data_IF_435796507257
#
_entry.id   IF_435796507257
#
_cell.length_a   1.000
_cell.length_b   1.000
_cell.length_c   1.000
_cell.angle_alpha   90.00
_cell.angle_beta   90.00
_cell.angle_gamma   90.00
#
_symmetry.space_group_name_H-M   'P 1'
#
loop_
_entity.id
_entity.type
_entity.pdbx_description
1 polymer ?
#
# COMPACT_ATOMS: atom_id res chain seq x y z
N UNK A 1 13.62 -5.85 -14.23
CA UNK A 1 13.19 -5.03 -14.49
C UNK A 1 11.82 -4.98 -14.14
N UNK A 2 11.12 -5.13 -13.47
CA UNK A 2 9.29 -5.48 -13.68
C UNK A 2 8.66 -4.02 -13.99
N UNK A 3 7.77 -4.05 -15.05
CA UNK A 3 6.99 -3.07 -15.07
C UNK A 3 6.84 -1.91 -14.08
N UNK A 4 6.20 -0.94 -14.11
CA UNK A 4 6.04 0.16 -12.89
C UNK A 4 4.59 -0.40 -12.47
N UNK A 5 3.40 -1.13 -13.38
CA UNK A 5 2.71 -1.93 -13.18
C UNK A 5 2.62 -3.22 -12.36
N UNK A 6 3.65 -4.27 -12.73
CA UNK A 6 3.80 -5.09 -11.93
C UNK A 6 4.96 -5.45 -10.62
N UNK A 7 5.10 -3.86 -10.43
CA UNK A 7 5.94 -3.47 -9.33
C UNK A 7 4.73 -3.26 -8.48
N UNK A 8 3.61 -2.25 -8.63
CA UNK A 8 2.22 -1.81 -7.81
C UNK A 8 2.12 -2.84 -7.59
N UNK A 9 1.55 -3.81 -8.53
CA UNK A 9 0.27 -5.68 -7.86
C UNK A 9 1.07 -6.11 -7.30
N UNK A 10 2.39 -6.47 -7.53
CA UNK A 10 3.22 -7.10 -6.32
C UNK A 10 3.63 -6.17 -4.95
N UNK A 11 3.56 -5.24 -4.93
CA UNK A 11 3.22 -4.44 -3.67
C UNK A 11 1.82 -4.88 -2.93
N UNK A 12 1.04 -4.41 -3.65
CA UNK A 12 -0.19 -4.21 -3.07
C UNK A 12 -0.75 -5.93 -2.85
N UNK A 13 -0.44 -6.96 -3.43
CA UNK A 13 -0.80 -8.14 -3.10
C UNK A 13 0.10 -8.57 -1.69
N UNK A 14 1.44 -8.20 -1.77
CA UNK A 14 2.12 -8.57 -0.28
C UNK A 14 2.02 -7.88 0.62
N UNK A 15 1.33 -6.30 0.51
CA UNK A 15 0.83 -5.29 1.37
C UNK A 15 -0.36 -6.20 1.95
N UNK A 16 -1.35 -6.76 1.29
CA UNK A 16 -2.72 -7.25 1.75
C UNK A 16 -2.23 -8.39 2.59
N UNK A 17 -1.63 -9.49 2.14
CA UNK A 17 -1.01 -10.35 2.76
C UNK A 17 -0.55 -10.60 3.40
N UNK A 18 0.42 -9.54 3.98
CA UNK A 18 1.18 -9.85 5.38
C UNK A 18 0.67 -8.26 6.44
N UNK A 19 -0.06 -7.97 5.76
CA UNK A 19 -0.70 -6.66 6.57
C UNK A 19 -2.28 -7.19 6.29
N UNK A 20 -2.86 -8.55 6.28
CA UNK A 20 -4.03 -8.89 6.10
C UNK A 20 -5.22 -7.65 5.78
N UNK A 21 -4.85 -7.33 4.61
CA UNK A 21 -6.00 -6.35 4.37
C UNK A 21 -6.78 -6.81 3.00
N UNK A 22 -7.92 -5.83 3.76
CA UNK A 22 -8.82 -6.29 1.93
C UNK A 22 -8.10 -5.61 0.85
N UNK A 23 -7.84 -6.21 0.20
CA UNK A 23 -7.63 -5.21 -1.16
C UNK A 23 -8.42 -3.94 -1.64
N UNK A 24 -9.88 -3.63 -1.02
CA UNK A 24 -10.87 -2.92 -1.08
C UNK A 24 -10.36 -1.94 -0.13
N UNK A 25 -9.13 -1.88 1.13
CA UNK A 25 -8.73 -0.94 1.97
C UNK A 25 -7.60 -0.70 1.43
N UNK A 26 -6.84 -1.02 0.68
CA UNK A 26 -5.84 -0.51 0.16
C UNK A 26 -5.75 0.05 -1.51
N UNK A 27 -7.13 -0.23 -2.35
CA UNK A 27 -7.00 0.21 -3.67
C UNK A 27 -8.13 0.91 -3.98
N UNK A 28 -7.74 1.90 -4.52
CA UNK A 28 -9.31 2.91 -5.47
C UNK A 28 -9.38 2.27 -6.54
N UNK A 29 -11.02 2.43 -7.15
CA UNK A 29 -11.12 1.99 -8.54
C UNK A 29 -10.98 3.30 -9.41
N UNK A 30 -11.00 4.53 -8.96
CA UNK A 30 -11.25 5.85 -10.08
C UNK A 30 -10.33 6.52 -9.17
N UNK A 31 -9.19 7.47 -10.03
CA UNK A 31 -8.80 8.51 -9.17
C UNK A 31 -9.95 9.71 -9.19
N UNK A 32 -10.76 9.61 -9.74
CA UNK A 32 -12.56 10.49 -8.97
C UNK A 32 -13.45 10.58 -7.70
N UNK A 33 -13.33 9.04 -7.29
CA UNK A 33 -13.10 8.51 -6.12
C UNK A 33 -12.54 8.51 -4.77
N UNK A 34 -11.09 9.21 -5.20
CA UNK A 34 -9.90 9.72 -4.14
C UNK A 34 -10.47 10.44 -2.92
N UNK A 35 -10.20 9.80 -2.33
CA UNK A 35 -10.33 10.44 -0.76
C UNK A 35 -9.29 10.35 0.14
N UNK A 36 -8.39 11.75 0.35
CA UNK A 36 -7.11 11.36 0.99
C UNK A 36 -7.74 10.95 2.63
N UNK A 37 -8.59 11.09 3.31
CA UNK A 37 -9.37 10.74 4.43
C UNK A 37 -9.42 9.53 4.64
N UNK A 38 -9.79 8.27 3.32
CA UNK A 38 -10.53 7.05 3.09
C UNK A 38 -9.67 6.53 2.75
N UNK A 39 -8.48 6.72 1.86
CA UNK A 39 -7.56 5.56 1.02
C UNK A 39 -6.64 5.73 1.33
N UNK A 40 -5.67 4.43 1.49
CA UNK A 40 -3.68 4.85 1.64
C UNK A 40 -3.20 5.78 0.75
N UNK A 41 -2.84 6.37 1.08
CA UNK A 41 -1.71 7.05 0.73
C UNK A 41 -0.07 6.75 0.92
N UNK A 42 1.36 7.53 0.69
CA UNK A 42 2.29 7.06 0.72
C UNK A 42 2.87 8.08 1.96
N UNK A 43 1.90 8.90 2.40
CA UNK A 43 2.08 9.63 3.76
C UNK A 43 2.18 8.45 4.98
N UNK A 44 0.86 7.32 4.75
CA UNK A 44 0.53 6.73 5.82
C UNK A 44 1.24 5.48 6.08
N UNK A 45 2.35 5.45 5.21
CA UNK A 45 3.23 4.44 4.86
C UNK A 45 4.74 4.90 5.71
N UNK A 46 5.08 4.12 7.02
CA UNK A 46 6.35 4.47 7.40
C UNK A 46 7.38 3.21 7.50
N UNK A 47 8.60 4.31 7.25
CA UNK A 47 9.78 2.91 7.09
C UNK A 47 10.61 3.63 7.89
N UNK A 48 11.00 2.16 8.77
CA UNK A 48 12.23 2.70 10.18
C UNK A 48 13.64 3.06 9.24
N UNK A 49 13.84 2.71 8.16
CA UNK A 49 15.26 3.54 7.83
C UNK A 49 15.46 3.90 5.74
N UNK A 50 15.85 4.60 5.23
CA UNK A 50 16.01 4.63 3.81
C UNK A 50 17.01 3.70 3.44
N UNK A 51 18.13 3.19 4.02
CA UNK A 51 19.11 2.79 3.29
C UNK A 51 19.03 0.78 3.85
N UNK A 52 18.87 0.60 4.84
CA UNK A 52 18.35 -0.40 5.14
C UNK A 52 16.67 -0.50 6.25
N UNK A 53 15.72 -1.09 5.55
CA UNK A 53 14.23 -0.88 6.96
C UNK A 53 13.84 -2.48 6.98
N UNK A 54 14.27 -2.55 8.63
CA UNK A 54 14.02 -3.82 8.87
C UNK A 54 12.14 -3.99 9.12
N UNK A 55 11.62 -3.03 9.13
CA UNK A 55 10.11 -3.04 9.43
C UNK A 55 9.57 -1.65 8.57
N UNK A 56 8.48 -1.78 8.25
CA UNK A 56 7.74 -0.81 7.78
C UNK A 56 6.18 -0.70 8.84
N UNK A 57 5.63 0.51 8.63
CA UNK A 57 4.52 0.63 9.60
C UNK A 57 3.24 1.48 8.50
N UNK A 58 2.29 0.78 8.36
CA UNK A 58 1.43 0.97 7.69
C UNK A 58 0.40 1.25 8.46
N UNK A 59 -0.59 2.73 8.42
CA UNK A 59 -1.57 3.47 8.99
C UNK A 59 -2.37 3.21 7.75
N UNK A 60 -3.94 2.41 8.29
CA UNK A 60 -5.46 2.20 7.57
C UNK A 60 -6.00 3.17 8.28
N UNK A 61 -6.60 4.43 7.46
CA UNK A 61 -7.72 5.29 8.10
C UNK A 61 -8.69 5.04 8.12
N UNK A 62 -9.42 4.62 7.55
CA UNK A 62 -10.79 3.36 7.45
C UNK A 62 -10.40 1.82 7.65
N UNK A 63 -10.40 1.43 8.60
CA UNK A 63 -10.65 -0.03 8.57
C UNK A 63 -11.91 -0.44 8.38
N UNK A 64 -12.60 -1.43 7.45
CA UNK A 64 -13.58 -2.41 6.81
C UNK A 64 -14.14 -3.05 7.94
N UNK A 65 -12.86 -3.51 8.58
CA UNK A 65 -13.15 -4.60 9.56
C UNK A 65 -13.25 -3.57 11.56
N UNK A 66 -12.88 -2.72 11.22
CA UNK A 66 -13.37 -2.14 12.99
C UNK A 66 -15.00 -1.51 12.74
N UNK A 67 -15.54 -1.47 13.68
CA UNK A 67 -16.89 -1.43 13.65
C UNK A 67 -16.80 0.02 13.71
N UNK A 68 -15.93 0.94 14.01
CA UNK A 68 -16.30 2.32 14.48
C UNK A 68 -15.71 3.31 13.52
N UNK A 69 -14.65 2.45 12.30
CA UNK A 69 -14.05 2.77 10.88
C UNK A 69 -12.53 3.86 11.69
N UNK A 70 -12.12 3.52 13.17
CA UNK A 70 -11.37 4.22 13.76
C UNK A 70 -9.49 4.19 12.95
N UNK A 71 -9.74 3.22 11.91
CA UNK A 71 -8.15 2.45 11.46
C UNK A 71 -7.60 2.01 12.21
N UNK A 72 -6.26 1.70 11.54
CA UNK A 72 -5.81 0.51 12.26
C UNK A 72 -3.79 0.98 12.05
N UNK A 73 -3.25 0.43 12.79
CA UNK A 73 -1.64 0.64 12.61
C UNK A 73 -1.00 -0.71 12.30
N UNK A 74 -0.31 -0.99 10.98
CA UNK A 74 0.05 -2.05 11.10
C UNK A 74 1.62 -2.16 10.88
N UNK A 75 2.05 -3.45 11.68
CA UNK A 75 3.91 -3.62 11.66
C UNK A 75 3.99 -4.15 11.02
N UNK A 76 5.17 -4.68 9.93
CA UNK A 76 5.49 -5.84 9.12
C UNK A 76 6.79 -5.76 8.94
N UNK A 77 7.39 -6.14 9.79
CA UNK A 77 9.02 -7.28 9.16
C UNK A 77 9.38 -7.14 8.33
N UNK A 78 10.65 -7.24 8.41
CA UNK A 78 11.74 -7.70 6.96
C UNK A 78 11.25 -8.99 7.45
N UNK A 79 10.59 -9.79 5.89
CA UNK A 79 10.76 -11.11 5.81
C UNK A 79 11.97 -11.18 4.39
N UNK A 80 11.80 -12.88 4.08
CA UNK A 80 13.07 -13.71 3.43
C UNK A 80 12.72 -13.08 2.00
N UNK A 81 13.70 -12.62 1.06
CA UNK A 81 13.50 -12.70 -0.24
C UNK A 81 13.12 -13.60 -0.91
N UNK A 82 12.18 -13.72 -2.10
CA UNK A 82 11.31 -12.71 -2.40
C UNK A 82 10.06 -12.09 -2.19
N UNK A 83 9.77 -12.60 -1.25
CA UNK A 83 8.17 -12.22 -0.58
C UNK A 83 8.87 -11.40 0.43
N UNK A 84 9.19 -10.08 0.79
CA UNK A 84 9.43 -9.34 1.21
C UNK A 84 8.75 -8.13 1.22
N UNK A 85 7.47 -7.94 1.76
CA UNK A 85 6.94 -6.67 1.74
C UNK A 85 7.16 -4.86 1.83
N UNK A 86 8.42 -5.55 2.68
CA UNK A 86 9.16 -4.07 3.04
C UNK A 86 9.94 -3.83 1.71
N UNK A 87 10.51 -4.96 1.24
CA UNK A 87 11.21 -4.78 -0.26
C UNK A 87 10.55 -4.09 -1.82
N UNK A 88 9.44 -5.32 -1.20
CA UNK A 88 8.44 -4.54 -2.62
C UNK A 88 7.79 -3.14 -2.39
N UNK A 89 7.65 -2.50 -0.94
CA UNK A 89 7.25 -1.32 -0.71
C UNK A 89 8.55 0.07 -1.59
N UNK A 90 9.39 -1.06 -0.56
CA UNK A 90 10.73 0.23 -1.31
C UNK A 90 11.06 -0.04 -2.73
N UNK A 91 11.10 -0.96 -3.27
CA UNK A 91 11.13 -0.90 -4.87
C UNK A 91 9.91 -0.16 -5.74
N UNK A 92 8.78 -0.17 -4.73
CA UNK A 92 7.47 0.59 -5.09
C UNK A 92 8.24 2.40 -5.31
N UNK A 93 7.72 2.76 -4.36
CA UNK A 93 8.49 3.85 -3.67
C UNK A 93 9.15 4.52 -4.56
N UNK A 94 10.55 3.63 -5.16
CA UNK A 94 11.45 4.32 -5.81
C UNK A 94 10.80 4.90 -7.17
N UNK A 95 10.43 3.87 -7.24
CA UNK A 95 9.03 3.99 -8.77
C UNK A 95 8.20 5.13 -8.91
N UNK A 96 7.58 5.37 -7.46
CA UNK A 96 6.42 6.24 -7.31
C UNK A 96 6.64 7.05 -7.62
N UNK A 97 7.68 8.07 -6.95
CA UNK A 97 8.50 9.24 -7.61
C UNK A 97 7.36 10.68 -7.25
N UNK A 98 8.32 11.68 -7.63
CA UNK A 98 8.09 12.89 -6.80
C UNK A 98 6.55 13.29 -7.74
N UNK A 99 6.20 12.76 -8.12
CA UNK A 99 4.72 13.31 -8.81
C UNK A 99 3.51 14.33 -8.31
N UNK A 100 3.63 15.29 -8.39
CA UNK A 100 3.35 16.61 -8.01
C UNK A 100 1.76 15.95 -7.11
N UNK A 101 1.28 16.39 -5.91
CA UNK A 101 -0.15 16.28 -5.08
C UNK A 101 -0.66 14.50 -4.46
N UNK A 102 -1.57 15.13 -4.20
CA UNK A 102 -1.94 13.63 -3.54
C UNK A 102 -2.71 12.93 -4.39
N UNK A 103 -2.46 11.49 -4.30
CA UNK A 103 -2.71 10.31 -5.24
C UNK A 103 -2.84 9.31 -3.88
N UNK A 104 -3.86 8.41 -4.21
CA UNK A 104 -3.58 6.85 -3.92
C UNK A 104 -2.19 6.06 -4.06
N UNK A 105 -2.23 5.37 -3.38
CA UNK A 105 -0.75 4.49 -3.38
C UNK A 105 -1.41 3.05 -4.16
N UNK A 106 -2.60 2.94 -4.22
CA UNK A 106 -2.68 1.56 -5.75
C UNK A 106 -4.43 1.83 -6.39
N UNK A 107 -3.71 2.68 -7.67
CA UNK A 107 -4.94 2.61 -8.66
C UNK A 107 -5.15 1.33 -9.43
N UNK A 108 -6.23 0.31 -8.79
CA UNK A 108 -6.50 -0.58 -9.86
C UNK A 108 -7.55 -0.28 -10.47
N UNK A 109 -8.10 -0.46 -11.71
CA UNK A 109 -9.61 -0.97 -11.69
C UNK A 109 -9.63 -2.44 -12.32
N UNK A 110 -10.75 -2.62 -10.97
CA UNK A 110 -11.04 -3.70 -10.72
C UNK A 110 -11.86 -4.54 -11.80
N UNK A 111 -11.82 -5.33 -12.64
CA UNK A 111 -13.12 -5.75 -13.79
C UNK A 111 -13.80 -6.74 -13.06
N UNK A 112 -14.97 -6.48 -12.07
CA UNK A 112 -15.66 -7.84 -11.20
C UNK A 112 -16.29 -7.96 -13.25
N UNK A 113 -15.93 -8.79 -13.81
CA UNK A 113 -16.65 -9.99 -14.89
C UNK A 113 -17.70 -11.20 -13.66
N UNK A 114 -19.12 -10.78 -13.44
CA UNK A 114 -19.71 -11.26 -12.94
C UNK A 114 -20.41 -11.91 -14.16
#
# INVERSE_FOLDING_TARGET
>A
MACADDCMFWTACTLGYFGFLCLAECTVPSLASFSTLLHLTVQDIAVDGLLAPCCMCVRIKASKTDPFSKGAEIHIGLGVYPRCAVQAIMAYLVQWGNAGGPRPCFCFKMVANI
#
